data_IF_345551428042
#
_entry.id   IF_345551428042
#
_cell.length_a   1.000
_cell.length_b   1.000
_cell.length_c   1.000
_cell.angle_alpha   90.00
_cell.angle_beta   90.00
_cell.angle_gamma   90.00
#
_symmetry.space_group_name_H-M   'P 1'
#
loop_
_entity.id
_entity.type
_entity.pdbx_description
1 polymer ?
#
# COMPACT_ATOMS: atom_id res chain seq x y z
N UNK A 1 -7.57 -30.86 7.72
CA UNK A 1 -6.08 -29.80 8.19
C UNK A 1 -6.04 -28.61 7.54
N UNK A 2 -6.09 -28.50 5.82
CA UNK A 2 -5.84 -28.06 4.94
C UNK A 2 -7.04 -26.73 5.16
N UNK A 3 -8.27 -26.60 5.38
CA UNK A 3 -9.61 -25.69 5.44
C UNK A 3 -9.18 -24.75 6.58
N UNK A 4 -9.03 -25.42 7.77
CA UNK A 4 -8.36 -24.66 8.87
C UNK A 4 -7.27 -23.67 9.01
N UNK A 5 -6.58 -23.91 7.89
CA UNK A 5 -5.00 -23.35 7.61
C UNK A 5 -5.71 -22.00 6.96
N UNK A 6 -6.89 -22.00 6.18
CA UNK A 6 -7.21 -21.37 4.82
C UNK A 6 -7.80 -20.27 5.97
N UNK A 7 -9.20 -20.69 6.20
CA UNK A 7 -9.79 -20.22 7.51
C UNK A 7 -9.14 -19.15 8.30
N UNK A 8 -7.99 -19.71 8.95
CA UNK A 8 -6.83 -18.95 9.53
C UNK A 8 -6.21 -17.90 8.99
N UNK A 9 -5.63 -17.61 8.06
CA UNK A 9 -5.09 -16.86 6.67
C UNK A 9 -6.19 -15.51 6.48
N UNK A 10 -7.29 -16.30 5.90
CA UNK A 10 -8.34 -15.62 5.38
C UNK A 10 -9.08 -14.09 6.33
N UNK A 11 -8.86 -14.97 8.09
CA UNK A 11 -9.29 -13.96 9.12
C UNK A 11 -8.07 -13.23 9.74
N UNK A 12 -6.90 -13.45 9.11
CA UNK A 12 -5.89 -12.49 10.06
C UNK A 12 -6.00 -11.90 8.42
N UNK A 13 -6.09 -11.86 7.32
CA UNK A 13 -5.80 -10.56 6.54
C UNK A 13 -7.16 -10.11 6.29
N UNK A 14 -8.77 -10.81 6.74
CA UNK A 14 -9.85 -9.55 7.39
C UNK A 14 -9.38 -8.64 8.39
N UNK A 15 -8.52 -9.38 9.41
CA UNK A 15 -7.85 -8.22 10.39
C UNK A 15 -6.81 -7.70 10.15
N UNK A 16 -5.93 -7.39 9.16
CA UNK A 16 -5.15 -6.73 8.67
C UNK A 16 -5.82 -5.58 7.77
N UNK A 17 -7.08 -6.01 7.29
CA UNK A 17 -7.78 -4.95 6.65
C UNK A 17 -8.71 -4.03 7.02
N UNK A 18 -8.70 -4.68 8.28
CA UNK A 18 -9.96 -3.99 9.41
C UNK A 18 -8.97 -2.95 10.21
N UNK A 19 -7.44 -2.97 10.26
CA UNK A 19 -6.72 -2.60 10.98
C UNK A 19 -6.32 -0.93 10.32
N UNK A 20 -5.36 -1.53 8.74
CA UNK A 20 -5.29 -0.61 7.82
C UNK A 20 -6.39 0.54 7.77
N UNK A 21 -7.84 0.01 7.77
CA UNK A 21 -8.89 1.19 7.35
C UNK A 21 -9.05 2.32 8.76
N UNK A 22 -8.72 1.12 9.78
CA UNK A 22 -9.42 2.13 11.54
C UNK A 22 -7.68 3.14 11.29
N UNK A 23 -6.41 2.64 10.72
CA UNK A 23 -5.38 3.55 11.21
C UNK A 23 -5.60 5.12 10.48
N UNK A 24 -6.12 4.63 8.72
CA UNK A 24 -6.55 5.71 7.97
C UNK A 24 -7.19 6.60 8.46
N UNK A 25 -8.14 5.90 9.06
CA UNK A 25 -9.59 7.01 9.48
C UNK A 25 -9.14 7.62 10.79
N UNK A 26 -8.22 7.31 11.87
CA UNK A 26 -8.10 7.44 12.80
C UNK A 26 -6.56 7.55 13.48
N UNK A 27 -5.88 7.36 12.67
CA UNK A 27 -4.39 7.69 12.98
C UNK A 27 -4.48 6.13 13.61
N UNK A 28 -2.75 6.19 13.77
CA UNK A 28 -2.03 4.42 14.53
C UNK A 28 -3.09 4.26 15.73
N UNK A 29 -3.56 5.34 16.82
CA UNK A 29 -4.09 5.06 17.85
C UNK A 29 -5.42 4.74 17.94
N UNK A 30 -5.58 3.85 16.92
CA UNK A 30 -7.28 4.22 16.70
C UNK A 30 -7.48 2.28 18.10
N UNK A 31 -8.66 2.23 18.44
CA UNK A 31 -8.53 1.53 19.53
C UNK A 31 -8.65 -0.06 19.15
N UNK A 32 -7.89 -1.06 19.32
CA UNK A 32 -8.17 -2.46 19.06
C UNK A 32 -9.68 -2.70 19.23
N UNK A 33 -10.05 -2.36 20.27
CA UNK A 33 -11.62 -2.87 20.34
C UNK A 33 -12.25 -2.70 18.67
N UNK A 34 -12.18 -1.37 18.32
CA UNK A 34 -13.06 -0.85 17.34
C UNK A 34 -12.02 -2.14 15.96
N UNK A 35 -11.00 -2.00 15.95
CA UNK A 35 -10.67 -3.49 14.66
C UNK A 35 -10.97 -4.66 14.90
N UNK A 36 -11.03 -4.78 16.21
CA UNK A 36 -11.56 -5.97 15.73
C UNK A 36 -12.63 -6.29 15.78
N UNK A 37 -13.89 -5.51 16.40
CA UNK A 37 -15.23 -5.41 16.03
C UNK A 37 -15.19 -5.21 14.78
N UNK A 38 -14.61 -4.64 13.93
CA UNK A 38 -14.70 -4.45 12.49
C UNK A 38 -14.15 -5.67 11.46
N UNK A 39 -13.07 -6.09 12.16
CA UNK A 39 -12.94 -8.03 11.70
C UNK A 39 -13.63 -8.69 11.88
N UNK A 40 -14.81 -8.46 12.77
CA UNK A 40 -15.69 -9.81 13.41
C UNK A 40 -14.68 -10.70 14.64
N UNK A 41 -13.79 -10.30 14.82
CA UNK A 41 -13.08 -11.19 15.52
C UNK A 41 -12.79 -10.82 17.64
N UNK A 42 -12.49 -11.18 18.51
CA UNK A 42 -12.74 -10.87 19.54
C UNK A 42 -11.51 -10.55 19.95
N UNK A 43 -11.04 -8.97 20.73
CA UNK A 43 -9.68 -8.30 21.06
C UNK A 43 -8.90 -9.35 21.47
N UNK A 44 -8.47 -10.30 22.50
CA UNK A 44 -8.32 -11.52 22.66
C UNK A 44 -7.11 -12.00 21.19
N UNK A 45 -8.28 -12.35 20.73
CA UNK A 45 -7.38 -12.86 18.94
C UNK A 45 -6.84 -11.78 18.72
N UNK A 46 -6.94 -10.39 18.39
CA UNK A 46 -6.20 -9.52 17.94
C UNK A 46 -4.60 -9.69 19.11
N UNK A 47 -4.68 -9.30 20.23
CA UNK A 47 -3.49 -9.65 20.93
C UNK A 47 -2.21 -11.44 20.90
N UNK A 48 -3.36 -11.60 20.18
CA UNK A 48 -2.49 -13.23 20.28
C UNK A 48 -1.83 -13.42 18.90
N UNK A 49 -2.17 -12.69 17.66
CA UNK A 49 -1.83 -12.37 16.20
C UNK A 49 -0.65 -11.26 16.39
N UNK A 50 -0.62 -10.17 17.08
CA UNK A 50 0.06 -8.97 17.49
C UNK A 50 0.19 -8.80 18.81
N UNK A 51 1.15 -9.00 19.72
CA UNK A 51 1.57 -8.74 21.22
C UNK A 51 1.42 -7.27 21.24
N UNK A 52 1.93 -6.56 20.60
CA UNK A 52 2.20 -5.20 20.51
C UNK A 52 1.27 -4.53 19.31
N UNK A 53 1.17 -3.23 20.22
CA UNK A 53 0.37 -1.85 18.26
C UNK A 53 1.63 -2.14 17.38
N UNK A 54 3.02 -2.11 17.77
CA UNK A 54 4.43 -1.77 16.80
C UNK A 54 4.17 -3.21 15.97
N UNK A 55 3.88 -4.37 16.34
CA UNK A 55 3.87 -5.70 15.79
C UNK A 55 2.70 -5.22 14.66
N UNK A 56 1.38 -5.17 15.04
CA UNK A 56 0.33 -4.43 14.34
C UNK A 56 0.64 -3.60 13.42
N UNK A 57 1.09 -2.61 13.27
CA UNK A 57 1.55 -1.57 12.32
C UNK A 57 2.26 -2.54 11.48
N UNK A 58 3.72 -3.17 12.07
CA UNK A 58 4.41 -3.90 11.10
C UNK A 58 3.63 -4.46 10.29
N UNK A 59 3.07 -5.35 10.67
CA UNK A 59 2.07 -6.28 9.82
C UNK A 59 1.10 -5.70 8.81
N UNK A 60 0.51 -4.66 9.12
CA UNK A 60 -0.08 -3.64 8.56
C UNK A 60 0.27 -3.22 7.08
N UNK A 61 1.63 -2.73 7.40
CA UNK A 61 2.42 -2.30 6.55
C UNK A 61 3.12 -3.15 5.58
N UNK A 62 2.39 -4.46 5.82
CA UNK A 62 3.77 -5.51 5.23
C UNK A 62 2.45 -6.10 4.47
N UNK A 63 1.03 -6.46 4.85
CA UNK A 63 0.07 -6.58 4.07
C UNK A 63 -0.62 -5.96 3.21
N UNK A 64 -0.20 -4.47 3.24
CA UNK A 64 -0.81 -3.48 1.93
C UNK A 64 0.46 -3.40 0.95
N UNK A 65 1.75 -3.74 1.36
CA UNK A 65 3.01 -3.89 0.30
C UNK A 65 2.61 -5.39 -0.48
N UNK A 66 2.15 -6.63 0.18
CA UNK A 66 1.96 -7.59 -0.55
C UNK A 66 0.62 -7.32 -1.38
N UNK A 67 -0.28 -6.63 -0.48
CA UNK A 67 -1.58 -6.18 -1.71
C UNK A 67 -1.08 -5.71 -3.24
N UNK A 68 -0.73 -4.57 -3.07
CA UNK A 68 -0.23 -4.12 -3.57
C UNK A 68 0.67 -4.74 -5.18
N UNK A 69 1.85 -5.58 -4.41
CA UNK A 69 2.72 -6.54 -5.37
C UNK A 69 2.20 -7.52 -5.83
N UNK A 70 1.00 -8.36 -5.19
CA UNK A 70 0.40 -9.00 -5.89
C UNK A 70 -1.27 -9.20 -6.13
N UNK A 71 -1.64 -7.70 -6.82
CA UNK A 71 -2.79 -6.96 -7.45
C UNK A 71 -3.04 -7.94 -8.77
N UNK A 72 -3.86 -8.30 -8.67
CA UNK A 72 -4.65 -8.79 -10.04
C UNK A 72 -4.75 -7.95 -11.27
N UNK A 73 -4.08 -7.87 -12.06
CA UNK A 73 -4.04 -7.03 -13.18
C UNK A 73 -4.58 -7.68 -14.72
N UNK A 74 -5.10 -9.00 -14.80
CA UNK A 74 -5.19 -9.45 -15.64
C UNK A 74 -6.55 -9.16 -16.37
N UNK A 75 -6.59 -9.30 -17.82
CA UNK A 75 -7.20 -8.86 -18.56
C UNK A 75 -7.32 -7.38 -19.16
N UNK A 76 -6.73 -6.54 -18.30
CA UNK A 76 -6.36 -4.86 -18.79
C UNK A 76 -5.17 -5.29 -19.96
N UNK A 77 -5.22 -4.01 -20.46
CA UNK A 77 -3.93 -3.92 -21.27
C UNK A 77 -2.90 -2.95 -20.34
N UNK A 78 -1.92 -2.92 -21.22
CA UNK A 78 -0.74 -2.59 -20.32
C UNK A 78 -0.90 -1.49 -20.08
N UNK A 79 -1.11 -0.48 -20.42
CA UNK A 79 -1.45 0.74 -19.72
C UNK A 79 -2.07 0.97 -18.44
N UNK A 80 -3.60 0.54 -19.11
CA UNK A 80 -4.11 0.11 -18.29
C UNK A 80 -3.89 -0.49 -16.72
N UNK A 81 -2.96 -1.46 -17.04
CA UNK A 81 -2.70 -2.20 -15.72
C UNK A 81 -1.81 -1.62 -14.89
N UNK A 82 -0.83 -0.52 -15.79
CA UNK A 82 -0.02 0.58 -15.26
C UNK A 82 -0.54 1.18 -14.27
N UNK A 83 -1.65 2.20 -14.99
CA UNK A 83 -2.86 3.36 -14.64
C UNK A 83 -3.42 2.42 -12.87
N UNK A 84 -3.78 1.06 -12.90
CA UNK A 84 -4.51 0.55 -11.91
C UNK A 84 -3.47 0.39 -10.84
N UNK A 85 -2.30 0.04 -11.32
CA UNK A 85 -1.59 -0.42 -10.03
C UNK A 85 -0.78 0.91 -9.25
N UNK A 86 -0.75 2.00 -10.15
CA UNK A 86 -0.52 3.44 -9.56
C UNK A 86 -1.75 3.61 -8.56
N UNK A 87 -2.81 3.31 -9.07
CA UNK A 87 -3.84 3.75 -8.12
C UNK A 87 -3.53 3.16 -7.09
N UNK A 88 -3.78 1.34 -6.63
CA UNK A 88 -3.26 1.06 -5.78
C UNK A 88 -1.78 1.03 -4.55
N UNK A 89 -1.03 1.65 -5.69
CA UNK A 89 0.00 1.88 -5.04
C UNK A 89 -0.22 3.67 -4.42
N UNK A 90 -0.85 5.10 -5.02
CA UNK A 90 -1.64 6.10 -3.64
C UNK A 90 -2.57 5.47 -2.75
N UNK A 91 -3.17 4.37 -2.76
CA UNK A 91 -3.40 3.64 -1.75
C UNK A 91 -2.90 3.02 -0.27
N UNK A 92 -1.69 2.44 -0.68
CA UNK A 92 -0.75 1.86 0.10
C UNK A 92 -0.02 3.36 0.67
N UNK A 93 0.13 4.37 0.00
CA UNK A 93 1.00 5.37 0.36
C UNK A 93 0.02 6.62 1.05
N UNK A 94 -1.34 6.38 0.86
CA UNK A 94 -1.84 6.91 2.04
C UNK A 94 -2.37 5.63 3.36
N UNK A 95 -2.61 5.07 3.49
CA UNK A 95 -2.29 3.87 4.57
C UNK A 95 -0.82 4.63 5.19
N UNK A 96 0.26 4.43 4.77
CA UNK A 96 1.25 4.45 4.97
C UNK A 96 1.76 6.22 5.76
N UNK A 97 1.13 7.28 5.30
CA UNK A 97 0.74 8.27 5.47
C UNK A 97 0.10 8.36 7.27
N UNK A 98 -0.94 7.49 7.26
CA UNK A 98 -1.64 7.23 8.65
C UNK A 98 -0.61 6.03 9.35
N UNK A 99 0.02 5.68 9.13
CA UNK A 99 0.99 4.98 10.06
C UNK A 99 2.43 5.95 10.37
N UNK A 100 2.88 7.23 9.51
CA UNK A 100 4.01 7.54 9.84
C UNK A 100 4.06 8.18 11.17
N UNK A 101 3.00 8.35 12.48
CA UNK A 101 3.51 8.38 13.16
C UNK A 101 4.16 7.53 14.36
N UNK A 102 3.73 5.87 13.98
CA UNK A 102 4.35 5.19 14.64
C UNK A 102 5.78 4.19 13.87
N UNK A 103 6.10 4.32 12.36
CA UNK A 103 7.30 4.32 11.78
C UNK A 103 8.44 5.30 11.95
N UNK A 104 8.49 5.93 12.87
CA UNK A 104 9.81 6.68 12.83
C UNK A 104 10.71 6.77 11.56
N UNK A 105 11.13 8.09 10.96
CA UNK A 105 11.62 8.26 10.11
C UNK A 105 13.76 7.90 10.23
N UNK A 106 13.79 7.62 11.83
CA UNK A 106 15.02 7.74 12.22
C UNK A 106 15.29 6.23 12.56
N UNK A 107 14.11 5.27 13.02
CA UNK A 107 14.36 4.22 13.44
C UNK A 107 15.16 3.09 12.33
N UNK A 108 15.56 1.96 12.71
CA UNK A 108 16.09 1.15 12.38
C UNK A 108 15.27 0.26 11.68
N UNK A 109 13.84 0.27 11.98
CA UNK A 109 12.67 -0.94 11.79
C UNK A 109 12.27 -0.38 9.99
N UNK A 110 12.14 1.36 10.61
CA UNK A 110 11.71 2.10 9.22
C UNK A 110 12.83 1.98 8.22
N UNK A 111 14.16 1.86 8.02
CA UNK A 111 14.84 1.68 7.50
C UNK A 111 14.88 -0.14 6.52
N UNK A 112 14.46 -0.88 7.44
CA UNK A 112 14.14 -2.35 6.93
C UNK A 112 13.17 -2.82 6.27
N UNK A 113 11.86 -1.64 6.59
CA UNK A 113 10.27 -2.23 6.44
C UNK A 113 10.87 -0.88 4.78
N UNK A 114 11.44 -0.09 4.93
CA UNK A 114 11.19 0.71 3.65
C UNK A 114 12.42 -0.48 2.14
N UNK A 115 13.21 -0.66 2.91
CA UNK A 115 14.05 -1.80 2.16
C UNK A 115 13.26 -2.91 1.85
N UNK A 116 12.15 -3.47 2.52
CA UNK A 116 11.31 -4.29 1.98
C UNK A 116 10.37 -3.88 1.01
N UNK A 117 9.67 -2.79 1.19
CA UNK A 117 8.55 -1.89 0.48
C UNK A 117 9.81 -1.44 -1.05
N UNK A 118 10.75 -1.29 -1.01
CA UNK A 118 11.71 -1.49 -2.45
C UNK A 118 11.60 -2.53 -3.43
N UNK A 119 12.09 -3.79 -2.93
CA UNK A 119 12.34 -5.00 -2.73
C UNK A 119 11.00 -5.97 -3.39
N UNK A 120 10.12 -5.43 -2.89
CA UNK A 120 8.61 -5.91 -2.96
C UNK A 120 8.30 -5.07 -4.23
N UNK A 121 8.20 -3.77 -4.58
CA UNK A 121 7.59 -3.45 -5.59
C UNK A 121 8.19 -2.65 -6.57
N UNK A 122 9.02 -2.15 -6.67
CA UNK A 122 10.06 -1.78 -7.45
C UNK A 122 10.17 -2.66 -8.92
N UNK A 123 10.66 -4.21 -9.06
CA UNK A 123 10.09 -5.03 -9.81
C UNK A 123 8.82 -4.85 -10.58
N UNK A 124 7.87 -4.93 -9.65
CA UNK A 124 6.35 -4.81 -10.40
C UNK A 124 6.13 -3.32 -11.12
N UNK A 125 6.42 -2.35 -10.66
CA UNK A 125 7.11 -1.26 -11.67
C UNK A 125 7.04 -1.13 -12.52
N UNK A 126 8.57 -1.68 -12.23
CA UNK A 126 9.85 -2.02 -14.12
C UNK A 126 8.72 -2.79 -14.78
N UNK A 127 8.03 -3.94 -14.39
CA UNK A 127 7.66 -5.03 -15.57
C UNK A 127 5.96 -4.47 -16.45
N UNK A 128 5.49 -3.74 -15.11
CA UNK A 128 4.22 -2.90 -16.05
C UNK A 128 4.96 -1.67 -16.82
N UNK A 129 6.19 -0.62 -16.42
CA UNK A 129 6.02 0.10 -17.17
C UNK A 129 7.07 -0.49 -18.85
N UNK A 130 8.10 -1.79 -18.57
CA UNK A 130 8.12 -2.26 -19.67
C UNK A 130 7.41 -2.68 -20.77
N UNK A 131 6.52 -3.32 -19.73
CA UNK A 131 5.00 -3.67 -20.76
C UNK A 131 4.58 -2.98 -21.39
N UNK A 132 3.73 -1.83 -20.45
CA UNK A 132 3.48 -0.76 -21.53
C UNK A 132 4.21 -0.01 -22.65
N UNK A 133 5.42 0.28 -22.34
CA UNK A 133 6.30 0.85 -23.19
C UNK A 133 6.31 -0.35 -24.53
N UNK A 134 6.43 -1.62 -23.94
CA UNK A 134 6.98 -2.41 -25.67
C UNK A 134 5.32 -2.77 -26.38
N UNK A 135 4.46 -2.15 -25.72
CA UNK A 135 3.08 -2.23 -26.43
C UNK A 135 3.17 -0.80 -27.37
N UNK A 136 4.22 0.24 -27.22
CA UNK A 136 3.61 1.62 -27.88
C UNK A 136 3.23 2.54 -26.95
N UNK A 137 2.56 2.12 -25.79
CA UNK A 137 1.63 3.07 -25.29
C UNK A 137 1.49 3.94 -24.36
N UNK A 138 3.35 4.19 -23.84
CA UNK A 138 4.31 5.04 -23.28
C UNK A 138 5.47 5.44 -23.76
N UNK A 139 5.86 6.49 -23.50
CA UNK A 139 7.57 6.55 -23.79
C UNK A 139 8.08 5.41 -22.83
N UNK A 140 9.66 5.39 -23.32
CA UNK A 140 10.42 3.95 -22.89
C UNK A 140 11.43 4.52 -21.89
N UNK A 141 11.56 6.02 -21.97
CA UNK A 141 12.71 6.62 -21.02
C UNK A 141 12.08 6.78 -19.38
N UNK A 142 11.34 6.27 -18.45
CA UNK A 142 11.33 6.57 -17.29
C UNK A 142 11.51 5.15 -16.60
N UNK A 143 11.93 5.69 -15.47
CA UNK A 143 12.51 4.82 -14.77
C UNK A 143 11.38 4.59 -14.01
N UNK A 144 11.69 3.10 -13.18
CA UNK A 144 10.35 2.51 -12.19
C UNK A 144 10.52 3.64 -10.75
N UNK A 145 11.81 3.49 -10.45
CA UNK A 145 12.15 4.69 -8.97
C UNK A 145 11.51 5.97 -9.38
N UNK A 146 12.03 6.43 -9.99
CA UNK A 146 12.00 7.75 -10.91
C UNK A 146 9.89 8.01 -10.24
N UNK A 147 9.33 7.31 -11.01
CA UNK A 147 7.89 7.09 -11.29
C UNK A 147 7.55 7.02 -10.07
N UNK A 148 7.54 5.72 -9.13
CA UNK A 148 7.26 5.75 -7.71
C UNK A 148 7.50 6.96 -6.87
N UNK A 149 8.68 7.33 -6.95
CA UNK A 149 9.48 8.51 -6.19
C UNK A 149 8.48 9.99 -6.75
N UNK A 150 8.30 9.97 -7.63
CA UNK A 150 7.01 11.16 -7.86
C UNK A 150 5.86 11.07 -7.96
N UNK A 151 5.22 9.53 -7.78
CA UNK A 151 4.03 9.50 -6.93
C UNK A 151 3.93 10.02 -5.75
N UNK A 152 4.78 9.16 -5.07
CA UNK A 152 5.09 9.17 -3.59
C UNK A 152 5.04 10.61 -3.11
N UNK A 153 5.88 11.49 -3.42
CA UNK A 153 6.09 12.88 -3.29
C UNK A 153 4.54 13.80 -3.98
N UNK A 154 3.96 13.66 -4.45
CA UNK A 154 2.79 14.05 -5.06
C UNK A 154 1.27 13.64 -4.04
N UNK A 155 1.99 13.13 -2.79
CA UNK A 155 1.04 11.98 -1.94
C UNK A 155 1.38 12.99 -0.86
N UNK A 156 2.26 13.63 -0.85
CA UNK A 156 3.04 14.32 0.74
C UNK A 156 2.14 15.55 0.54
N UNK A 157 1.69 15.68 1.96
CA UNK A 157 1.40 17.47 1.89
C UNK A 157 -0.26 17.41 1.71
N UNK A 158 -0.82 16.34 1.25
CA UNK A 158 -2.45 16.19 0.81
C UNK A 158 -3.26 16.34 2.25
N UNK A 159 -2.78 16.01 3.43
CA UNK A 159 -3.33 16.51 4.69
C UNK A 159 -3.17 17.58 5.28
N UNK A 160 -2.87 18.77 4.43
CA UNK A 160 -2.61 20.06 4.97
C UNK A 160 -3.03 21.10 4.20
N UNK A 161 -3.77 20.44 3.29
CA UNK A 161 -4.29 21.86 2.28
C UNK A 161 -5.38 20.85 1.59
N UNK A 162 -7.00 21.23 1.78
CA UNK A 162 -8.27 20.70 1.77
C UNK A 162 -8.40 21.00 -0.02
N UNK A 163 -7.80 22.00 -0.30
CA UNK A 163 -7.70 22.34 -2.02
C UNK A 163 -6.67 21.22 -2.92
N UNK A 164 -5.91 20.39 -2.50
CA UNK A 164 -4.66 19.58 -2.46
C UNK A 164 -5.34 18.20 -3.22
N UNK A 165 -5.40 17.81 -4.10
CA UNK A 165 -6.12 16.75 -5.08
C UNK A 165 -4.67 15.75 -5.42
N UNK A 166 -4.54 15.11 -4.83
CA UNK A 166 -2.99 14.12 -4.69
C UNK A 166 -3.47 13.08 -5.88
N UNK A 167 -4.60 12.65 -5.56
CA UNK A 167 -4.74 11.46 -7.26
C UNK A 167 -4.99 11.90 -8.38
N UNK A 168 -5.87 13.48 -8.35
CA UNK A 168 -5.42 14.27 -9.37
C UNK A 168 -4.29 14.36 -10.61
N UNK A 169 -3.46 14.89 -9.63
CA UNK A 169 -1.83 15.34 -9.87
C UNK A 169 -1.45 13.84 -10.35
N UNK A 170 -1.22 12.77 -9.85
CA UNK A 170 -0.78 11.35 -9.96
C UNK A 170 -1.97 10.75 -11.72
N UNK A 171 -3.07 11.10 -11.17
CA UNK A 171 -3.17 10.75 -12.90
C UNK A 171 -2.92 11.84 -14.01
N UNK A 172 -2.71 13.00 -13.75
CA UNK A 172 -1.99 13.93 -14.81
C UNK A 172 -0.85 13.34 -15.39
N UNK A 173 -0.43 12.69 -14.01
CA UNK A 173 1.51 12.29 -14.35
C UNK A 173 1.53 11.24 -15.25
N UNK A 174 0.55 10.32 -14.63
CA UNK A 174 0.44 8.75 -15.21
C UNK A 174 0.23 9.19 -16.62
N UNK A 175 -1.01 9.73 -17.20
CA UNK A 175 -1.55 10.29 -18.52
C UNK A 175 -0.16 11.23 -19.41
N UNK A 176 0.53 11.73 -18.61
CA UNK A 176 1.72 12.12 -19.77
C UNK A 176 3.05 11.42 -19.94
N UNK A 177 2.92 10.05 -19.08
CA UNK A 177 3.61 9.07 -19.84
C UNK A 177 3.42 8.49 -21.31
N UNK A 178 2.35 8.66 -21.78
CA UNK A 178 1.67 9.09 -22.95
C UNK A 178 2.43 9.13 -24.04
N UNK A 179 2.51 8.58 -24.85
CA UNK A 179 3.46 8.97 -26.72
C UNK A 179 2.27 8.98 -27.24
#
# INVERSE_FOLDING_TARGET
MATRRVDARRNEQALLDAAAAAFVAAGVEAPVRDIAARAGVGVGTVYRHFPTRADLVVAVYRHQVEACAEADLTGLGAYAALARWIDLFVDFLVTKHGLAAALRPDSPDFAVLHTYFLDRLLPVCARLLEAAAAAGEIRADVQAYELMRGVGNLCIGAEHDPGYDARRLVALLVAGLRS
#
